data_IF_407637320042
#
_entry.id   IF_407637320042
#
_cell.length_a   1.000
_cell.length_b   1.000
_cell.length_c   1.000
_cell.angle_alpha   90.00
_cell.angle_beta   90.00
_cell.angle_gamma   90.00
#
_symmetry.space_group_name_H-M   'P 1'
#
loop_
_entity.id
_entity.type
_entity.pdbx_description
1 polymer ?
#
# COMPACT_ATOMS: atom_id res chain seq x y z
N UNK A 1 4.42 -21.11 -20.52
CA UNK A 1 4.06 -22.31 -19.26
C UNK A 1 3.84 -21.82 -17.76
N UNK A 2 3.13 -22.55 -17.00
CA UNK A 2 2.53 -22.01 -15.71
C UNK A 2 4.44 -22.12 -15.10
N UNK A 3 5.15 -23.36 -14.96
CA UNK A 3 5.95 -23.61 -14.73
C UNK A 3 7.45 -22.43 -15.44
N UNK A 4 7.50 -21.93 -16.45
CA UNK A 4 8.04 -20.98 -16.70
C UNK A 4 8.10 -19.86 -16.00
N UNK A 5 6.54 -19.41 -15.70
CA UNK A 5 5.93 -18.10 -14.96
C UNK A 5 6.21 -18.65 -13.56
N UNK A 6 6.07 -19.53 -13.09
CA UNK A 6 6.61 -19.52 -11.20
C UNK A 6 8.10 -19.68 -11.73
N UNK A 7 8.95 -20.22 -12.52
CA UNK A 7 10.60 -19.90 -12.14
C UNK A 7 10.93 -18.61 -11.77
N UNK A 8 10.21 -17.76 -13.16
CA UNK A 8 10.18 -16.26 -13.08
C UNK A 8 9.54 -15.54 -12.19
N UNK A 9 8.74 -15.89 -11.14
CA UNK A 9 7.98 -14.93 -10.69
C UNK A 9 9.01 -14.93 -8.84
N UNK A 10 9.64 -16.67 -8.46
CA UNK A 10 10.53 -16.94 -7.65
C UNK A 10 11.44 -16.37 -7.75
N UNK A 11 12.68 -16.14 -8.92
CA UNK A 11 13.16 -15.32 -9.30
C UNK A 11 13.36 -14.27 -8.58
N UNK A 12 12.14 -13.57 -9.22
CA UNK A 12 11.70 -12.25 -9.38
C UNK A 12 11.88 -11.86 -7.19
N UNK A 13 11.08 -12.56 -6.92
CA UNK A 13 10.76 -12.52 -4.92
C UNK A 13 12.21 -12.51 -4.67
N UNK A 14 13.22 -13.67 -4.96
CA UNK A 14 14.16 -13.87 -4.59
C UNK A 14 14.97 -12.39 -4.60
N UNK A 15 15.27 -11.77 -5.68
CA UNK A 15 15.89 -10.70 -6.02
C UNK A 15 15.62 -9.17 -5.37
N UNK A 16 14.43 -9.61 -5.10
CA UNK A 16 13.67 -8.05 -4.41
C UNK A 16 13.72 -8.36 -2.51
N UNK A 17 13.75 -9.56 -1.96
CA UNK A 17 14.04 -9.87 -1.01
C UNK A 17 15.60 -9.59 -0.64
N UNK A 18 16.73 -9.91 -1.35
CA UNK A 18 17.93 -10.21 -1.25
C UNK A 18 17.92 -8.39 -1.64
N UNK A 19 17.58 -7.69 -2.43
CA UNK A 19 17.95 -6.20 -2.65
C UNK A 19 17.47 -5.70 -1.45
N UNK A 20 15.97 -5.89 -1.24
CA UNK A 20 15.78 -5.50 0.65
C UNK A 20 16.71 -5.30 2.11
N UNK A 21 17.33 -6.80 1.54
CA UNK A 21 18.02 -6.80 3.35
C UNK A 21 19.23 -6.47 2.77
N UNK A 22 20.18 -5.78 1.74
CA UNK A 22 21.25 -5.39 1.40
C UNK A 22 20.83 -3.44 1.98
N UNK A 23 19.90 -3.11 1.52
CA UNK A 23 19.49 -1.79 1.70
C UNK A 23 19.37 -1.57 3.20
N UNK A 24 18.16 -2.26 3.75
CA UNK A 24 18.29 -2.55 4.90
C UNK A 24 19.18 -2.37 5.74
N UNK A 25 20.33 -3.54 5.63
CA UNK A 25 21.96 -3.52 6.30
C UNK A 25 22.62 -1.69 6.38
N UNK A 26 22.24 -1.35 4.62
CA UNK A 26 23.39 -0.05 4.96
C UNK A 26 22.87 0.94 5.42
N UNK A 27 21.47 0.93 6.17
CA UNK A 27 20.72 1.64 6.06
C UNK A 27 20.26 2.11 7.63
N UNK A 28 20.27 0.80 8.56
CA UNK A 28 19.86 0.43 9.71
C UNK A 28 18.83 0.20 9.63
N UNK A 29 18.19 -0.11 9.37
CA UNK A 29 16.60 -0.95 8.89
C UNK A 29 16.17 -2.22 8.98
N UNK A 30 15.47 -2.70 9.98
CA UNK A 30 15.04 -3.94 9.48
C UNK A 30 14.46 -4.60 8.49
N UNK A 31 14.64 -5.37 7.81
CA UNK A 31 14.18 -6.06 6.62
C UNK A 31 13.40 -6.67 7.04
N UNK A 32 12.98 -7.54 7.57
CA UNK A 32 11.94 -8.19 8.18
C UNK A 32 10.67 -7.41 8.87
N UNK A 33 10.49 -6.17 8.71
CA UNK A 33 9.38 -5.23 9.07
C UNK A 33 8.93 -4.62 7.91
N UNK A 34 9.38 -5.04 6.72
CA UNK A 34 9.50 -4.74 5.46
C UNK A 34 7.92 -5.93 4.85
N UNK A 35 7.01 -4.98 4.41
CA UNK A 35 5.82 -5.73 4.03
C UNK A 35 6.08 -5.54 2.57
N UNK A 36 5.89 -6.33 1.83
CA UNK A 36 6.03 -6.61 0.17
C UNK A 36 4.14 -6.55 -0.88
N UNK A 37 3.54 -5.94 -0.84
CA UNK A 37 2.21 -6.25 -1.61
C UNK A 37 2.56 -6.26 -2.77
N UNK A 38 2.33 -7.51 -3.48
CA UNK A 38 2.59 -7.79 -4.62
C UNK A 38 1.19 -6.92 -5.60
N UNK A 39 1.13 -6.19 -6.37
CA UNK A 39 0.24 -5.57 -7.20
C UNK A 39 0.33 -5.83 -8.42
N UNK A 40 -1.36 -6.64 -8.17
CA UNK A 40 -1.95 -7.87 -9.12
C UNK A 40 -2.94 -6.99 -10.30
N UNK A 41 -3.12 -5.99 -10.20
CA UNK A 41 -3.59 -4.99 -11.21
C UNK A 41 -3.62 -5.68 -12.69
N UNK A 42 -4.78 -5.67 -13.26
CA UNK A 42 -5.04 -6.13 -14.84
C UNK A 42 -3.87 -7.60 -14.56
N UNK A 43 -3.80 -8.14 -13.66
CA UNK A 43 -3.21 -9.68 -13.88
C UNK A 43 -4.14 -10.87 -13.75
N UNK A 44 -4.08 -12.07 -14.53
CA UNK A 44 -4.74 -13.32 -14.32
C UNK A 44 -4.67 -13.69 -12.69
N UNK A 45 -5.87 -14.14 -12.41
CA UNK A 45 -5.67 -14.45 -10.81
C UNK A 45 -4.69 -16.10 -10.93
N UNK A 46 -4.46 -16.83 -12.01
CA UNK A 46 -3.29 -17.52 -11.60
C UNK A 46 -2.03 -17.64 -11.41
N UNK A 47 -1.93 -15.95 -11.86
CA UNK A 47 -0.36 -15.22 -11.26
C UNK A 47 -0.62 -15.15 -10.05
N UNK A 48 -1.55 -15.08 -9.32
CA UNK A 48 -1.89 -14.37 -7.85
C UNK A 48 -1.34 -15.26 -6.73
N UNK A 49 -2.61 -16.93 -7.99
CA UNK A 49 -2.03 -18.30 -6.99
C UNK A 49 -0.32 -18.60 -7.12
N UNK A 50 0.02 -17.90 -7.94
CA UNK A 50 1.63 -18.66 -8.23
C UNK A 50 2.28 -17.89 -7.25
N UNK A 51 1.98 -16.89 -7.07
CA UNK A 51 2.63 -15.59 -5.88
C UNK A 51 2.16 -16.30 -4.79
N UNK A 52 1.63 -16.35 -4.01
CA UNK A 52 0.70 -16.74 -3.27
C UNK A 52 1.48 -18.00 -2.65
N UNK A 53 1.46 -19.48 -3.66
CA UNK A 53 2.46 -20.78 -3.38
C UNK A 53 3.55 -19.90 -3.11
N UNK A 54 4.31 -19.18 -3.44
CA UNK A 54 5.38 -18.77 -3.36
C UNK A 54 6.07 -17.69 -2.02
N UNK A 55 4.88 -18.01 -1.33
CA UNK A 55 4.65 -17.05 0.35
C UNK A 55 4.45 -15.66 0.08
N UNK A 56 3.73 -15.30 -0.43
CA UNK A 56 3.24 -13.98 -1.25
C UNK A 56 1.73 -13.87 -0.39
N UNK A 57 1.68 -13.18 0.68
CA UNK A 57 0.20 -13.15 2.01
C UNK A 57 -0.35 -11.71 1.21
N UNK A 58 0.06 -11.01 0.58
CA UNK A 58 -0.09 -9.26 0.59
C UNK A 58 -0.70 -9.19 -1.09
N UNK A 59 -2.13 -8.81 -1.27
CA UNK A 59 -1.84 -8.55 -3.15
C UNK A 59 -2.24 -6.92 -2.94
N UNK A 60 -1.96 -5.72 -3.95
CA UNK A 60 -3.07 -5.20 -4.44
C UNK A 60 -3.59 -4.44 -5.28
N UNK A 61 -4.64 -4.18 -5.40
CA UNK A 61 -5.70 -4.27 -6.61
C UNK A 61 -6.03 -2.27 -6.52
N UNK A 62 -6.27 -1.88 -7.68
CA UNK A 62 -6.94 -0.65 -7.89
C UNK A 62 -8.00 -0.22 -8.09
N UNK A 63 -8.93 -1.18 -8.52
CA UNK A 63 -10.00 -1.54 -8.97
C UNK A 63 -11.19 -2.06 -8.34
N UNK A 64 -12.08 -1.51 -7.95
CA UNK A 64 -12.85 -2.39 -6.65
C UNK A 64 -13.77 -3.94 -7.77
N UNK A 65 -14.11 -3.40 -8.85
CA UNK A 65 -14.70 -4.36 -9.73
C UNK A 65 -13.35 -5.63 -9.39
N UNK A 66 -12.27 -5.41 -10.06
CA UNK A 66 -11.12 -6.28 -10.01
C UNK A 66 -11.00 -6.89 -8.90
N UNK A 67 -10.40 -6.59 -7.43
CA UNK A 67 -10.79 -6.78 -6.22
C UNK A 67 -11.59 -8.08 -6.00
N UNK A 68 -12.84 -7.81 -6.30
CA UNK A 68 -13.90 -8.45 -5.90
C UNK A 68 -14.12 -9.31 -6.55
N UNK A 69 -13.61 -9.83 -8.01
CA UNK A 69 -13.58 -10.87 -8.58
C UNK A 69 -12.45 -11.59 -8.05
N UNK A 70 -11.26 -11.09 -7.81
CA UNK A 70 -9.75 -11.97 -8.08
C UNK A 70 -10.25 -12.33 -6.22
N UNK A 71 -10.74 -11.38 -5.21
CA UNK A 71 -11.14 -12.59 -3.86
C UNK A 71 -12.10 -13.32 -4.04
N UNK A 72 -13.26 -13.54 -4.32
CA UNK A 72 -14.00 -14.22 -4.38
C UNK A 72 -13.55 -15.39 -5.09
N UNK A 73 -12.57 -15.32 -6.58
CA UNK A 73 -12.05 -16.50 -7.15
C UNK A 73 -10.65 -17.54 -6.69
N UNK A 74 -10.06 -16.48 -5.60
CA UNK A 74 -8.90 -17.14 -4.87
C UNK A 74 -9.42 -17.83 -3.94
N UNK A 75 -9.97 -16.77 -3.30
CA UNK A 75 -10.86 -17.15 -1.65
C UNK A 75 -10.22 -17.92 -0.85
N UNK A 76 -8.71 -17.28 -0.35
CA UNK A 76 -7.86 -17.89 0.48
C UNK A 76 -8.01 -16.69 1.55
N UNK A 77 -7.88 -17.27 2.95
CA UNK A 77 -8.12 -16.80 3.89
C UNK A 77 -7.01 -15.99 4.78
N UNK A 78 -5.80 -16.77 4.18
CA UNK A 78 -4.55 -16.15 4.36
C UNK A 78 -3.99 -14.96 3.83
N UNK A 79 -4.63 -14.69 2.27
CA UNK A 79 -4.40 -13.56 1.84
C UNK A 79 -5.04 -12.05 2.44
N UNK A 80 -4.28 -11.55 2.61
CA UNK A 80 -4.79 -9.80 2.78
C UNK A 80 -4.86 -8.96 1.13
N UNK A 81 -6.08 -8.62 1.32
CA UNK A 81 -6.12 -7.59 0.23
C UNK A 81 -6.36 -6.11 0.32
N UNK A 82 -5.30 -5.70 -0.32
CA UNK A 82 -5.19 -4.17 0.11
C UNK A 82 -5.50 -3.49 -1.29
N UNK A 83 -6.26 -2.42 -1.14
CA UNK A 83 -6.91 -1.43 -1.88
C UNK A 83 -6.08 0.08 -1.81
N UNK A 84 -5.50 0.14 -2.91
CA UNK A 84 -4.10 0.81 -3.06
C UNK A 84 -4.53 1.93 -4.07
N UNK A 85 -5.74 2.26 -4.90
CA UNK A 85 -6.22 2.90 -5.33
C UNK A 85 -7.18 3.96 -4.83
N UNK A 86 -7.23 5.23 -5.36
CA UNK A 86 -8.22 6.46 -4.94
C UNK A 86 -9.52 5.48 -4.55
N UNK A 87 -10.16 6.20 -3.61
CA UNK A 87 -11.57 5.55 -3.42
C UNK A 87 -12.75 6.52 -3.61
N UNK A 88 -13.14 5.85 -4.48
CA UNK A 88 -14.59 6.40 -4.84
C UNK A 88 -15.77 6.13 -4.53
N UNK A 89 -16.75 7.06 -3.74
CA UNK A 89 -17.91 6.94 -3.17
C UNK A 89 -18.66 5.79 -3.51
N UNK A 90 -19.23 5.45 -4.48
CA UNK A 90 -20.05 4.63 -5.03
C UNK A 90 -19.19 3.03 -5.11
N UNK A 91 -17.84 2.89 -4.46
CA UNK A 91 -17.67 1.94 -4.71
C UNK A 91 -16.95 1.48 -3.14
N UNK A 92 -17.27 2.15 -2.16
CA UNK A 92 -17.25 2.08 -0.54
C UNK A 92 -17.55 0.75 -0.33
N UNK A 93 -19.03 0.51 -0.44
CA UNK A 93 -19.43 -0.72 -0.04
C UNK A 93 -18.45 -1.98 -0.42
N UNK A 94 -17.99 -1.95 -2.06
CA UNK A 94 -18.05 -3.28 -2.29
C UNK A 94 -16.34 -3.32 -1.75
N UNK A 95 -15.44 -2.40 -1.57
CA UNK A 95 -13.75 -2.51 -0.74
C UNK A 95 -14.17 -3.04 0.28
N UNK A 96 -14.87 -2.16 1.11
CA UNK A 96 -15.32 -2.39 2.45
C UNK A 96 -15.24 -3.97 2.21
N UNK A 97 -16.19 -4.76 1.82
CA UNK A 97 -16.44 -6.24 1.33
C UNK A 97 -15.49 -6.98 1.43
N UNK A 98 -14.39 -6.44 0.64
CA UNK A 98 -13.42 -7.16 -0.07
C UNK A 98 -11.98 -6.94 0.56
N UNK A 99 -11.98 -5.82 0.83
CA UNK A 99 -10.85 -4.95 1.01
C UNK A 99 -9.96 -5.38 2.75
N UNK A 100 -8.96 -5.82 2.95
CA UNK A 100 -8.18 -6.13 4.23
C UNK A 100 -7.55 -4.27 4.75
N UNK A 101 -6.99 -3.15 4.07
CA UNK A 101 -6.36 -2.69 3.91
C UNK A 101 -7.09 -1.63 3.23
N UNK A 102 -6.80 -0.06 2.88
CA UNK A 102 -7.26 0.65 2.48
C UNK A 102 -5.64 1.36 1.95
N UNK A 103 -5.44 2.22 1.64
CA UNK A 103 -4.07 3.21 1.27
C UNK A 103 -4.70 4.31 0.90
N UNK A 104 -5.62 4.94 0.75
CA UNK A 104 -6.01 6.23 -0.11
C UNK A 104 -6.86 6.95 0.96
N UNK A 105 -6.81 6.99 2.46
CA UNK A 105 -7.76 7.38 2.87
C UNK A 105 -7.35 8.98 3.06
N UNK A 106 -8.04 10.12 2.17
CA UNK A 106 -7.83 11.11 2.12
C UNK A 106 -8.73 12.61 2.39
N UNK A 107 -10.30 12.04 2.81
CA UNK A 107 -10.83 12.94 2.91
C UNK A 107 -12.24 12.32 3.83
N UNK A 108 -13.17 12.72 4.67
CA UNK A 108 -13.90 12.87 5.55
C UNK A 108 -14.86 11.99 5.26
N UNK A 109 -15.20 12.39 4.15
CA UNK A 109 -16.74 11.86 3.68
C UNK A 109 -16.72 10.30 3.30
N UNK A 110 -15.41 10.20 2.30
CA UNK A 110 -14.80 8.52 2.19
C UNK A 110 -14.05 8.12 3.89
N UNK A 111 -14.11 8.28 4.68
CA UNK A 111 -13.58 7.75 5.95
C UNK A 111 -15.06 7.20 6.70
N UNK A 112 -15.85 8.65 6.80
CA UNK A 112 -16.93 8.04 7.33
C UNK A 112 -17.99 6.88 6.91
N UNK A 113 -17.87 7.23 5.56
CA UNK A 113 -18.33 6.11 4.42
C UNK A 113 -17.81 4.53 4.68
N UNK A 114 -16.91 4.75 4.73
CA UNK A 114 -16.30 3.90 5.09
C UNK A 114 -16.39 2.84 6.19
N UNK A 115 -16.05 3.48 7.45
CA UNK A 115 -16.86 2.99 8.20
C UNK A 115 -17.89 2.77 8.91
N UNK A 116 -18.77 3.54 7.91
CA UNK A 116 -20.25 2.75 8.12
C UNK A 116 -20.87 1.65 7.53
N UNK A 117 -20.23 1.60 6.39
CA UNK A 117 -20.18 0.31 5.97
C UNK A 117 -19.33 -1.15 6.46
N UNK A 118 -18.31 -0.52 7.14
CA UNK A 118 -17.40 -1.72 7.83
C UNK A 118 -18.48 -2.00 8.97
N UNK A 119 -18.97 -1.16 9.71
CA UNK A 119 -19.84 -0.99 10.70
C UNK A 119 -21.03 -2.61 10.60
N UNK A 120 -21.85 -2.19 9.40
CA UNK A 120 -22.73 -2.67 8.72
C UNK A 120 -22.37 -4.38 8.61
N UNK A 121 -21.08 -4.41 8.09
CA UNK A 121 -20.36 -5.73 7.77
C UNK A 121 -19.78 -6.54 8.75
N UNK A 122 -19.84 -5.80 10.23
CA UNK A 122 -19.44 -6.47 11.93
C UNK A 122 -17.49 -6.60 10.82
N UNK A 123 -17.17 -5.74 10.18
CA UNK A 123 -15.81 -5.51 9.95
C UNK A 123 -14.75 -4.39 10.28
N UNK A 124 -13.31 -5.35 10.94
CA UNK A 124 -12.54 -3.87 11.28
C UNK A 124 -11.53 -3.82 9.68
N UNK A 125 -11.18 -2.49 9.39
CA UNK A 125 -10.57 -2.54 7.61
C UNK A 125 -8.67 -1.64 8.12
N UNK A 126 -7.97 -1.90 7.77
CA UNK A 126 -6.79 -0.98 7.83
C UNK A 126 -6.73 0.00 7.13
N UNK A 127 -6.10 1.05 7.81
CA UNK A 127 -6.32 1.94 6.57
C UNK A 127 -4.75 3.12 6.93
N UNK A 128 -4.62 3.73 5.83
CA UNK A 128 -3.52 4.79 5.60
C UNK A 128 -4.16 5.94 5.27
N UNK A 129 -3.47 6.96 6.25
CA UNK A 129 -3.83 8.45 5.31
C UNK A 129 -3.21 8.87 4.12
N UNK A 130 -3.56 9.23 3.38
CA UNK A 130 -2.88 9.18 1.99
C UNK A 130 -2.50 10.82 1.94
N UNK A 131 -1.22 11.06 2.08
CA UNK A 131 -1.18 12.67 1.81
C UNK A 131 -0.46 12.98 0.45
N UNK A 132 -0.43 14.23 -0.22
CA UNK A 132 -0.64 14.91 -1.18
C UNK A 132 0.82 15.34 -1.12
N UNK A 133 2.22 14.91 -1.61
CA UNK A 133 3.61 15.37 -1.22
C UNK A 133 3.92 15.99 -2.50
N UNK A 134 3.32 15.83 -3.53
CA UNK A 134 3.69 16.51 -4.77
C UNK A 134 3.19 18.15 -4.86
N UNK A 135 2.14 18.78 -3.96
CA UNK A 135 1.92 19.84 -4.12
C UNK A 135 1.21 20.05 -5.35
N UNK A 136 0.69 19.33 -5.96
CA UNK A 136 0.10 19.04 -7.16
C UNK A 136 -1.41 19.62 -6.96
N UNK A 137 -2.91 20.30 -7.21
CA UNK A 137 -3.78 20.50 -6.50
C UNK A 137 -4.51 19.16 -7.36
N UNK A 138 -4.13 18.70 -8.54
CA UNK A 138 -5.02 17.82 -9.09
C UNK A 138 -4.78 16.27 -8.37
N UNK A 139 -3.79 16.07 -8.06
CA UNK A 139 -3.21 14.55 -7.23
C UNK A 139 -4.18 14.51 -6.03
N UNK A 140 -4.73 13.21 -5.87
CA UNK A 140 -5.16 12.81 -4.94
C UNK A 140 -4.11 13.44 -3.66
N UNK A 141 -4.91 12.63 -2.35
CA UNK A 141 -4.55 12.78 -0.76
C UNK A 141 -4.38 14.25 -0.40
N UNK A 142 -4.83 14.36 0.97
CA UNK A 142 -4.76 15.56 1.89
C UNK A 142 -3.77 16.45 1.97
N UNK A 143 -3.80 17.21 2.47
CA UNK A 143 -2.47 18.63 2.57
C UNK A 143 -1.99 17.98 3.55
N UNK A 144 -0.30 18.25 3.34
CA UNK A 144 0.37 17.49 4.65
C UNK A 144 0.79 18.80 6.14
N UNK A 145 -0.21 20.13 5.64
CA UNK A 145 -0.40 21.30 6.64
C UNK A 145 -1.06 20.96 7.41
N UNK A 146 -2.65 20.13 7.30
CA UNK A 146 -3.45 19.93 7.91
C UNK A 146 -3.70 17.81 8.08
N UNK A 147 -3.14 17.19 8.08
CA UNK A 147 -3.14 15.91 7.65
C UNK A 147 -3.55 15.10 9.24
N UNK A 148 -2.79 15.82 10.00
CA UNK A 148 -3.35 15.59 11.72
C UNK A 148 -4.92 15.46 11.67
N UNK A 149 -5.50 16.44 11.89
CA UNK A 149 -6.80 16.84 11.51
C UNK A 149 -7.68 15.52 11.13
N UNK A 150 -7.14 15.67 10.00
CA UNK A 150 -7.78 14.26 9.31
C UNK A 150 -7.42 12.95 9.64
N UNK A 151 -6.31 12.63 10.34
CA UNK A 151 -5.63 11.47 11.08
C UNK A 151 -6.44 11.09 12.14
N UNK A 152 -7.12 12.21 13.25
CA UNK A 152 -7.87 12.26 14.03
C UNK A 152 -8.96 11.52 14.07
N UNK A 153 -9.64 12.27 12.64
CA UNK A 153 -10.99 11.99 12.47
C UNK A 153 -11.23 10.17 12.00
N UNK A 154 -9.95 9.73 11.50
CA UNK A 154 -9.87 8.05 11.21
C UNK A 154 -9.83 7.74 12.06
N UNK A 155 -8.85 8.09 13.23
CA UNK A 155 -8.54 7.59 14.89
C UNK A 155 -10.25 7.47 15.68
N UNK A 156 -10.86 8.44 15.59
CA UNK A 156 -12.00 8.60 16.10
C UNK A 156 -13.39 7.20 15.29
N UNK A 157 -12.85 6.86 14.34
CA UNK A 157 -13.98 5.92 13.42
C UNK A 157 -13.41 4.37 14.40
N UNK A 158 -14.48 3.59 15.16
CA UNK A 158 -14.43 2.36 15.60
C UNK A 158 -13.95 1.29 14.65
N UNK A 159 -14.36 1.38 13.21
CA UNK A 159 -14.52 0.21 12.27
C UNK A 159 -12.63 0.34 11.33
N UNK A 160 -12.37 1.49 11.66
CA UNK A 160 -11.14 2.00 10.76
C UNK A 160 -9.76 1.89 11.58
N UNK A 161 -8.86 0.86 11.85
CA UNK A 161 -7.86 1.01 12.14
C UNK A 161 -6.83 1.74 11.63
N UNK A 162 -5.88 3.13 12.47
CA UNK A 162 -5.20 3.90 11.58
C UNK A 162 -3.50 2.96 11.89
N UNK A 163 -3.04 2.92 10.80
CA UNK A 163 -1.88 2.31 10.29
C UNK A 163 -0.94 3.09 10.18
N UNK A 164 -0.79 4.06 9.54
CA UNK A 164 0.14 5.06 9.31
C UNK A 164 0.32 5.93 7.81
N UNK A 165 0.63 6.10 7.01
CA UNK A 165 0.80 7.40 6.23
C UNK A 165 1.20 6.07 4.67
N UNK A 166 0.44 7.36 3.81
CA UNK A 166 0.70 6.52 2.30
C UNK A 166 1.07 8.16 1.24
N UNK A 167 2.27 7.86 0.75
CA UNK A 167 2.42 8.82 -0.13
C UNK A 167 2.81 8.29 -1.33
N UNK A 168 2.63 9.07 -2.73
CA UNK A 168 3.17 8.75 -4.41
C UNK A 168 4.01 9.76 -4.72
N UNK A 169 5.02 9.52 -4.00
CA UNK A 169 6.25 10.87 -4.89
C UNK A 169 5.59 10.91 -6.61
N UNK A 170 6.23 12.04 -6.68
CA UNK A 170 6.38 12.39 -8.25
C UNK A 170 7.61 11.58 -8.26
N UNK A 171 7.59 10.85 -10.15
CA UNK A 171 8.91 9.88 -10.78
C UNK A 171 9.45 10.91 -11.25
N UNK A 172 10.75 10.94 -10.77
CA UNK A 172 12.08 11.58 -11.29
C UNK A 172 13.34 11.39 -11.46
N UNK A 173 13.73 11.55 -12.91
CA UNK A 173 14.90 10.90 -12.70
C UNK A 173 15.97 11.41 -11.32
N UNK A 174 15.49 12.88 -11.06
CA UNK A 174 16.74 13.37 -10.29
C UNK A 174 16.49 12.74 -8.72
N UNK A 175 17.66 12.03 -8.53
CA UNK A 175 17.55 11.61 -7.16
C UNK A 175 17.71 12.46 -5.90
N UNK A 176 18.41 13.60 -6.02
CA UNK A 176 18.43 14.36 -4.82
C UNK A 176 17.26 15.42 -4.52
N UNK A 177 15.48 14.80 -5.90
CA UNK A 177 14.45 15.19 -5.36
C UNK A 177 13.85 14.43 -4.98
N UNK A 178 14.23 13.28 -5.68
CA UNK A 178 13.34 11.80 -5.14
C UNK A 178 13.38 11.78 -3.72
N UNK A 179 14.45 11.78 -2.83
CA UNK A 179 15.03 11.65 -1.74
C UNK A 179 14.65 12.63 -0.77
N UNK A 180 14.70 14.15 -1.03
CA UNK A 180 14.15 15.34 -0.27
C UNK A 180 12.60 14.80 -0.12
N UNK A 181 11.99 14.47 -1.37
CA UNK A 181 10.85 14.28 -1.65
C UNK A 181 10.26 13.11 -0.63
N UNK A 182 10.89 11.99 -0.99
CA UNK A 182 10.51 10.70 0.60
C UNK A 182 11.06 11.29 1.88
N UNK A 183 11.55 11.98 2.34
CA UNK A 183 12.15 12.11 3.53
C UNK A 183 11.03 13.21 4.14
N UNK A 184 10.61 14.33 3.45
CA UNK A 184 9.16 14.84 3.78
C UNK A 184 8.17 14.15 4.06
N UNK A 185 7.95 12.32 3.15
CA UNK A 185 7.13 11.75 4.27
C UNK A 185 7.19 11.25 5.28
N UNK A 186 8.63 10.80 5.56
CA UNK A 186 9.46 10.22 6.78
C UNK A 186 8.87 11.16 7.95
N UNK A 187 9.51 12.72 7.78
CA UNK A 187 8.91 13.52 8.52
C UNK A 187 7.49 13.55 9.10
N UNK A 188 6.48 13.48 8.03
CA UNK A 188 5.27 13.72 8.45
C UNK A 188 4.73 12.23 9.03
N UNK A 189 5.33 11.22 8.66
CA UNK A 189 5.48 10.07 9.73
C UNK A 189 5.76 10.06 10.58
N UNK A 190 6.96 10.86 11.32
CA UNK A 190 7.37 10.68 12.58
C UNK A 190 6.25 11.94 13.23
N UNK A 191 5.56 12.70 12.53
CA UNK A 191 4.92 13.95 13.23
C UNK A 191 3.45 12.84 13.81
N UNK A 192 3.68 11.94 13.05
CA UNK A 192 1.70 11.26 12.79
C UNK A 192 1.94 9.98 14.27
N UNK A 193 3.29 9.48 14.22
CA UNK A 193 3.60 9.10 15.60
C UNK A 193 3.49 9.42 16.49
N UNK A 194 4.08 10.78 16.51
CA UNK A 194 3.46 11.91 17.62
C UNK A 194 2.43 11.46 18.60
N UNK A 195 1.93 11.78 17.55
CA UNK A 195 0.33 11.64 17.94
C UNK A 195 -0.78 10.53 18.16
N UNK A 196 -0.28 9.55 17.15
CA UNK A 196 -0.69 7.94 17.51
C UNK A 196 0.29 6.89 17.17
N UNK A 197 1.46 6.81 18.53
CA UNK A 197 2.48 6.04 18.26
C UNK A 197 2.62 4.56 16.96
N UNK A 198 1.54 4.05 17.27
CA UNK A 198 0.36 2.54 16.82
C UNK A 198 0.63 2.93 15.15
N UNK A 199 0.19 3.89 14.28
CA UNK A 199 -0.12 4.20 13.12
C UNK A 199 1.89 4.54 12.56
N UNK A 200 2.50 3.21 12.76
CA UNK A 200 4.18 3.34 12.65
C UNK A 200 4.32 3.42 10.69
N UNK A 201 3.09 2.52 9.88
CA UNK A 201 3.67 1.97 8.75
C UNK A 201 3.58 3.06 7.57
N UNK A 202 4.52 2.96 6.46
CA UNK A 202 4.55 3.98 5.48
C UNK A 202 4.80 3.21 4.44
N UNK A 203 3.12 3.61 3.45
CA UNK A 203 3.21 2.73 2.49
C UNK A 203 3.74 3.63 0.78
N UNK A 204 5.03 3.50 1.08
CA UNK A 204 5.98 4.29 0.09
C UNK A 204 6.76 3.09 -1.15
N UNK A 205 6.57 3.68 -2.14
CA UNK A 205 7.89 2.98 -3.41
C UNK A 205 6.97 2.00 -3.91
N UNK A 206 7.36 1.88 -5.60
CA UNK A 206 6.66 0.94 -6.66
C UNK A 206 8.02 0.64 -6.97
N UNK A 207 7.71 -0.41 -8.31
CA UNK A 207 9.09 -0.79 -8.79
C UNK A 207 10.33 0.02 -9.08
N UNK A 208 9.66 1.48 -9.33
CA UNK A 208 10.80 2.51 -9.97
C UNK A 208 11.71 3.12 -8.88
N UNK A 209 11.18 3.02 -7.80
CA UNK A 209 11.68 3.53 -6.31
C UNK A 209 11.57 2.98 -5.09
N UNK A 210 11.49 1.54 -5.16
CA UNK A 210 11.02 1.12 -3.88
C UNK A 210 12.50 0.82 -3.07
N UNK A 211 13.71 0.71 -3.68
CA UNK A 211 14.87 0.71 -3.24
C UNK A 211 15.36 2.28 -1.96
N UNK A 212 15.02 3.52 -2.71
CA UNK A 212 15.01 4.76 -2.31
C UNK A 212 14.28 4.92 -1.18
N UNK A 213 12.94 4.50 -1.42
CA UNK A 213 12.26 4.24 -0.37
C UNK A 213 12.31 3.72 1.27
N UNK A 214 12.99 1.97 1.05
CA UNK A 214 13.20 1.14 1.60
C UNK A 214 14.33 2.33 2.64
N UNK A 215 14.94 2.82 1.54
CA UNK A 215 16.46 3.12 2.25
C UNK A 215 16.08 4.07 3.40
N UNK A 216 15.04 5.11 2.82
CA UNK A 216 14.56 6.58 3.86
C UNK A 216 13.96 5.70 5.47
N UNK A 217 12.95 4.15 5.17
CA UNK A 217 12.75 4.12 6.24
C UNK A 217 10.84 3.67 5.92
N UNK A 218 10.79 3.20 4.77
CA UNK A 218 9.13 2.90 4.29
C UNK A 218 9.30 1.55 4.30
N UNK A 219 8.05 1.13 4.70
CA UNK A 219 8.00 -0.41 5.51
C UNK A 219 7.10 -1.16 4.22
N UNK A 220 6.15 -0.29 3.55
CA UNK A 220 5.15 -1.19 3.05
C UNK A 220 5.70 -0.32 1.58
N UNK A 221 5.70 -1.39 0.26
CA UNK A 221 6.29 -1.33 -0.40
C UNK A 221 5.29 -2.16 -1.55
N UNK A 222 4.90 -1.30 -2.69
CA UNK A 222 3.93 -1.77 -3.75
C UNK A 222 4.37 -2.65 -4.98
N UNK A 223 4.66 -3.73 -5.53
CA UNK A 223 5.62 -3.76 -6.28
C UNK A 223 4.63 -4.74 -7.76
N UNK A 224 4.45 -4.42 -8.64
CA UNK A 224 4.16 -5.13 -10.15
C UNK A 224 4.66 -5.61 -10.65
N UNK A 225 5.41 -4.75 -11.74
CA UNK A 225 6.58 -4.93 -12.27
C UNK A 225 7.59 -5.91 -12.34
N UNK A 226 8.06 -5.62 -10.74
CA UNK A 226 9.38 -6.60 -10.24
C UNK A 226 8.90 -7.83 -10.28
N UNK A 227 7.87 -7.78 -9.36
CA UNK A 227 7.28 -9.48 -9.60
C UNK A 227 6.99 -10.56 -10.59
N UNK A 228 5.80 -9.74 -11.45
CA UNK A 228 5.11 -10.35 -12.10
C UNK A 228 5.34 -9.95 -13.93
N UNK A 229 6.53 -9.17 -14.04
CA UNK A 229 7.02 -8.99 -14.98
C UNK A 229 6.61 -7.57 -16.04
N UNK A 230 6.94 -7.03 -17.17
CA UNK A 230 6.63 -6.22 -17.64
C UNK A 230 5.39 -6.58 -18.52
N UNK A 231 4.44 -5.75 -18.31
CA UNK A 231 3.54 -5.48 -19.22
C UNK A 231 3.29 -5.62 -21.02
N UNK A 232 2.96 -6.72 -21.60
CA UNK A 232 3.47 -6.91 -22.99
C UNK A 232 1.83 -6.26 -23.73
#
# INVERSE_FOLDING_TARGET
TENSMQEKIAVNLTNIKQRIEEIASDNNVNSAEVKIIAVSKKKDFSLIKIANNLGVKDFGENYAQELKTKAEMVNDEEISWHFIGPIQSNKVKLIAKHAHWVHALDREKIIVKLNDECEKQSKLINGFIQVNISSEDSKSGCNPDNFIELAKIIKSMKNIDLKGIMALPKLTDNRLDRMETMNKVINLSNKLKGHFPEAKYISMGTTSDFEDAVSVGSNVIRLGESIFGKRL
#
